data_IF_844057576096
#
_entry.id   IF_844057576096
#
_cell.length_a   1.000
_cell.length_b   1.000
_cell.length_c   1.000
_cell.angle_alpha   90.00
_cell.angle_beta   90.00
_cell.angle_gamma   90.00
#
_symmetry.space_group_name_H-M   'P 1'
#
loop_
_entity.id
_entity.type
_entity.pdbx_description
1 polymer ?
#
# COMPACT_ATOMS: atom_id res chain seq x y z
N UNK A 1 -18.61 37.21 10.26
CA UNK A 1 -16.82 36.85 10.26
C UNK A 1 -17.07 35.47 10.91
N UNK A 2 -16.75 34.25 9.99
CA UNK A 2 -16.81 32.78 10.20
C UNK A 2 -16.23 32.64 11.63
N UNK A 3 -16.25 32.28 12.53
CA UNK A 3 -15.27 32.15 13.72
C UNK A 3 -15.27 30.74 13.98
N UNK A 4 -13.48 30.24 14.49
CA UNK A 4 -13.13 28.83 14.36
C UNK A 4 -13.94 28.87 16.09
N UNK A 5 -14.54 27.30 16.23
CA UNK A 5 -14.87 26.52 17.03
C UNK A 5 -14.34 25.63 17.57
N UNK A 6 -14.30 25.35 18.54
CA UNK A 6 -13.42 24.25 19.29
C UNK A 6 -14.68 23.00 20.38
N UNK A 7 -14.58 22.05 19.68
CA UNK A 7 -15.25 21.08 20.32
C UNK A 7 -14.62 20.03 20.87
N UNK A 8 -14.63 20.09 22.42
CA UNK A 8 -13.79 19.06 23.08
C UNK A 8 -14.64 17.64 23.42
N UNK A 9 -14.50 16.40 23.64
CA UNK A 9 -15.16 15.52 24.31
C UNK A 9 -14.19 14.98 25.01
N UNK A 10 -14.64 14.69 25.95
CA UNK A 10 -14.08 13.79 27.16
C UNK A 10 -14.21 12.43 27.45
N UNK A 11 -13.36 11.77 28.26
CA UNK A 11 -13.35 10.71 29.13
C UNK A 11 -14.81 10.38 29.80
N UNK A 12 -15.02 9.42 30.67
CA UNK A 12 -15.47 9.60 32.00
C UNK A 12 -14.69 9.92 32.68
N UNK A 13 -13.46 9.81 33.07
CA UNK A 13 -12.27 10.55 34.26
C UNK A 13 -12.20 11.76 34.00
N UNK A 14 -13.24 12.76 33.40
CA UNK A 14 -12.62 13.94 32.76
C UNK A 14 -11.58 14.44 32.06
N UNK A 15 -10.57 13.42 31.43
CA UNK A 15 -9.46 13.81 30.53
C UNK A 15 -9.98 14.00 29.27
N UNK A 16 -9.36 14.89 28.58
CA UNK A 16 -9.53 15.24 27.14
C UNK A 16 -9.78 13.74 26.19
N UNK A 17 -10.57 13.37 25.65
CA UNK A 17 -10.63 12.56 24.54
C UNK A 17 -10.69 12.61 23.19
N UNK A 18 -10.88 14.19 22.78
CA UNK A 18 -10.96 14.35 21.34
C UNK A 18 -11.26 16.57 21.35
N UNK A 19 -10.33 16.72 20.47
CA UNK A 19 -10.43 18.03 20.22
C UNK A 19 -10.89 18.14 18.74
N UNK A 20 -11.64 18.85 18.15
CA UNK A 20 -12.35 19.33 16.86
C UNK A 20 -11.94 20.52 16.88
N UNK A 21 -11.44 21.02 15.83
CA UNK A 21 -11.75 22.66 15.40
C UNK A 21 -12.56 22.65 13.77
N UNK A 22 -13.52 23.84 13.89
CA UNK A 22 -14.36 24.35 12.85
C UNK A 22 -14.38 25.51 12.12
N UNK A 23 -14.86 25.59 11.30
CA UNK A 23 -14.16 26.84 10.39
C UNK A 23 -16.01 26.57 9.28
N UNK A 24 -17.04 27.60 10.52
CA UNK A 24 -18.53 27.26 10.27
C UNK A 24 -19.23 26.11 10.17
N UNK A 25 -19.55 25.00 9.24
CA UNK A 25 -19.84 23.61 9.58
C UNK A 25 -18.36 22.65 9.13
N UNK A 26 -17.25 22.85 8.63
CA UNK A 26 -16.44 22.13 7.90
C UNK A 26 -15.64 22.26 9.06
N UNK A 27 -14.71 21.09 8.96
CA UNK A 27 -13.65 20.70 10.17
C UNK A 27 -12.61 20.94 9.38
N UNK A 28 -11.73 22.56 10.27
CA UNK A 28 -10.54 23.34 9.43
C UNK A 28 -9.77 23.74 10.38
N UNK A 29 -8.50 23.37 10.12
CA UNK A 29 -7.59 24.64 11.11
C UNK A 29 -6.38 25.16 10.48
N UNK A 30 -5.60 26.21 10.67
CA UNK A 30 -4.84 26.45 9.48
C UNK A 30 -3.65 26.07 10.67
N UNK A 31 -2.71 25.51 9.91
CA UNK A 31 -1.29 25.29 10.49
C UNK A 31 -1.04 24.54 11.48
N UNK A 32 -1.94 23.79 11.98
CA UNK A 32 -1.94 23.06 12.90
C UNK A 32 -3.53 21.73 13.12
N UNK A 33 -3.22 21.07 13.71
CA UNK A 33 -3.91 19.44 13.32
C UNK A 33 -6.04 20.17 13.83
N UNK A 34 -6.27 19.92 12.90
CA UNK A 34 -8.21 20.12 13.13
C UNK A 34 -8.78 19.14 13.95
N UNK A 35 -8.32 17.83 13.97
CA UNK A 35 -8.97 16.76 14.76
C UNK A 35 -7.36 16.27 15.64
N UNK A 36 -8.08 16.42 16.70
CA UNK A 36 -6.79 15.29 17.85
C UNK A 36 -7.39 14.19 18.81
N UNK A 37 -7.10 13.16 19.04
CA UNK A 37 -7.39 12.31 19.66
C UNK A 37 -6.59 12.00 20.66
N UNK A 38 -6.82 11.77 21.87
CA UNK A 38 -5.86 11.16 23.04
C UNK A 38 -6.63 9.43 23.37
N UNK A 39 -5.34 9.22 23.99
CA UNK A 39 -5.64 7.44 24.90
C UNK A 39 -6.14 8.51 26.27
N UNK A 40 -6.34 7.38 27.28
CA UNK A 40 -7.34 7.93 28.80
C UNK A 40 -5.69 8.36 29.10
N UNK A 41 -4.57 7.72 29.09
CA UNK A 41 -3.82 8.91 29.65
C UNK A 41 -3.26 10.11 28.99
N UNK A 42 -3.83 10.79 28.43
CA UNK A 42 -3.63 11.48 28.08
C UNK A 42 -2.47 12.44 26.67
N UNK A 43 -1.87 10.53 26.53
CA UNK A 43 -1.16 10.41 24.82
C UNK A 43 -1.53 10.34 23.94
N UNK A 44 -1.05 11.42 22.56
CA UNK A 44 -1.98 11.54 21.61
C UNK A 44 -2.25 10.29 21.00
N UNK A 45 -3.51 10.20 20.48
CA UNK A 45 -3.26 8.69 19.76
C UNK A 45 -3.59 9.48 18.20
N UNK A 46 -4.29 10.84 17.63
CA UNK A 46 -4.30 10.49 16.41
C UNK A 46 -4.05 12.08 15.96
N UNK A 47 -4.04 12.67 15.11
CA UNK A 47 -3.59 14.04 14.66
C UNK A 47 -4.25 14.22 13.10
N UNK A 48 -4.97 14.85 13.02
CA UNK A 48 -5.60 15.00 11.47
C UNK A 48 -5.29 16.84 11.13
N UNK A 49 -5.09 16.69 10.01
CA UNK A 49 -4.90 18.21 9.07
C UNK A 49 -6.00 18.13 8.09
N UNK A 50 -6.71 19.57 8.19
CA UNK A 50 -7.73 19.92 7.39
C UNK A 50 -7.11 21.25 6.97
N UNK A 51 -6.67 21.52 6.29
CA UNK A 51 -6.29 22.97 5.95
C UNK A 51 -6.48 22.96 4.51
N UNK A 52 -7.54 22.34 4.22
CA UNK A 52 -9.20 22.69 3.17
C UNK A 52 -9.97 22.50 3.76
N UNK A 53 -11.25 23.25 4.09
CA UNK A 53 -12.24 23.25 4.38
C UNK A 53 -12.91 21.90 4.71
N UNK A 54 -13.11 20.87 5.68
CA UNK A 54 -14.01 19.07 5.02
C UNK A 54 -12.97 18.46 4.26
N UNK A 55 -12.05 18.34 4.11
CA UNK A 55 -10.88 17.69 3.21
C UNK A 55 -9.34 17.48 4.03
N UNK A 56 -9.18 16.36 4.33
CA UNK A 56 -8.02 15.86 4.94
C UNK A 56 -7.05 16.31 3.79
N UNK A 57 -6.37 17.04 4.24
CA UNK A 57 -4.94 18.03 2.92
C UNK A 57 -3.95 18.73 4.43
N UNK A 58 -2.74 18.49 4.23
CA UNK A 58 -1.46 19.38 4.63
C UNK A 58 -0.68 19.42 3.02
N UNK A 59 -0.15 20.40 3.20
CA UNK A 59 0.86 21.09 2.41
C UNK A 59 2.32 20.28 2.63
N UNK A 60 2.68 20.64 3.57
CA UNK A 60 4.35 20.26 4.42
C UNK A 60 4.02 19.41 5.20
N UNK A 61 3.33 18.32 4.90
CA UNK A 61 3.42 17.27 5.72
C UNK A 61 2.53 16.00 5.91
N UNK A 62 2.22 14.70 6.92
CA UNK A 62 1.14 13.82 6.51
C UNK A 62 0.23 14.11 7.28
N UNK A 63 -0.79 14.76 6.29
CA UNK A 63 -2.66 14.56 6.59
C UNK A 63 -2.97 14.13 7.58
N UNK A 64 -2.05 12.81 8.12
CA UNK A 64 -2.71 11.78 9.57
C UNK A 64 -1.72 11.41 9.91
N UNK A 65 -1.22 11.85 11.71
CA UNK A 65 -0.61 10.95 11.94
C UNK A 65 -0.86 10.21 13.31
N UNK A 66 -0.76 8.65 13.24
CA UNK A 66 -1.27 8.13 14.61
C UNK A 66 0.15 7.75 15.20
N UNK A 67 -0.25 7.32 16.59
CA UNK A 67 0.71 7.05 17.62
C UNK A 67 0.45 6.12 18.28
N UNK A 68 1.19 4.96 18.72
CA UNK A 68 1.06 4.35 20.18
C UNK A 68 0.84 4.68 21.24
N UNK A 69 0.30 3.84 22.35
CA UNK A 69 0.47 4.62 23.68
C UNK A 69 1.49 4.74 24.02
N UNK A 70 2.66 4.67 23.80
CA UNK A 70 3.86 4.75 24.14
C UNK A 70 4.52 6.32 23.82
N UNK A 71 3.89 7.30 22.90
CA UNK A 71 3.57 7.87 22.39
C UNK A 71 4.60 7.97 21.10
N UNK A 72 5.36 6.31 20.42
CA UNK A 72 6.21 6.80 19.83
C UNK A 72 5.07 6.69 18.28
N UNK A 73 5.21 7.05 17.05
CA UNK A 73 4.84 7.09 15.76
C UNK A 73 4.25 5.57 15.00
N UNK A 74 3.20 5.07 14.94
CA UNK A 74 2.43 4.40 14.47
C UNK A 74 2.80 3.98 12.60
N UNK A 75 1.42 5.06 12.33
CA UNK A 75 1.17 5.66 11.15
C UNK A 75 1.37 6.75 10.57
N UNK A 76 1.93 7.39 9.57
CA UNK A 76 1.69 8.57 8.78
C UNK A 76 0.78 8.38 7.36
N UNK A 77 -0.15 9.09 7.37
CA UNK A 77 -0.67 9.09 5.19
C UNK A 77 -0.67 10.60 5.27
N UNK A 78 -0.41 10.78 4.31
CA UNK A 78 -0.55 11.82 2.96
C UNK A 78 -1.59 11.82 2.49
N UNK A 79 -2.66 13.00 1.92
CA UNK A 79 -3.47 13.49 1.36
C UNK A 79 -3.31 14.53 1.08
N UNK A 80 -3.95 14.93 -0.52
CA UNK A 80 -4.39 15.78 -1.43
C UNK A 80 -5.59 16.05 -1.57
N UNK A 81 -6.40 16.99 -0.54
CA UNK A 81 -7.66 17.15 -1.41
C UNK A 81 -8.64 16.19 -1.21
N UNK A 82 -8.27 15.29 0.47
CA UNK A 82 -9.07 14.17 0.73
C UNK A 82 -8.32 12.90 0.51
N UNK A 83 -7.91 12.65 -1.19
CA UNK A 83 -7.42 11.55 -1.25
C UNK A 83 -5.96 11.10 -1.08
N UNK A 84 -5.87 10.24 -0.49
CA UNK A 84 -4.58 9.32 -0.20
C UNK A 84 -3.77 10.10 -1.39
N UNK A 85 -2.72 10.81 -1.35
CA UNK A 85 -1.78 10.89 -2.19
C UNK A 85 -0.44 11.59 -2.10
N UNK A 86 0.56 11.23 -2.53
CA UNK A 86 2.10 11.96 -2.44
C UNK A 86 2.74 11.94 -3.58
N UNK A 87 3.58 13.25 -4.06
CA UNK A 87 4.07 13.00 -4.81
C UNK A 87 5.65 12.65 -4.89
N UNK A 88 6.17 12.99 -4.16
CA UNK A 88 7.24 12.57 -3.64
C UNK A 88 7.73 11.43 -2.66
N UNK A 89 7.27 10.38 -2.61
CA UNK A 89 7.29 9.67 -1.88
C UNK A 89 6.14 9.01 -1.37
N UNK A 90 6.49 8.03 -0.64
CA UNK A 90 5.30 7.09 0.04
C UNK A 90 4.29 8.03 0.76
N UNK A 91 3.05 7.67 0.43
CA UNK A 91 1.60 8.23 0.93
C UNK A 91 1.48 7.76 2.05
N UNK A 92 1.82 6.34 2.39
CA UNK A 92 1.57 5.87 3.85
C UNK A 92 2.74 5.06 4.41
N UNK A 93 3.19 5.24 5.89
CA UNK A 93 4.38 5.23 6.25
C UNK A 93 3.83 3.75 7.26
N UNK A 94 4.11 2.87 8.14
CA UNK A 94 4.14 2.16 9.27
C UNK A 94 5.21 1.93 9.96
N UNK A 95 5.31 2.08 11.16
CA UNK A 95 6.25 1.59 12.15
C UNK A 95 5.63 1.01 12.89
N UNK A 96 7.24 0.51 13.79
CA UNK A 96 6.46 -0.73 14.97
C UNK A 96 7.19 0.18 16.18
N UNK A 97 6.38 -0.34 17.39
CA UNK A 97 6.59 0.13 18.65
C UNK A 97 8.22 0.97 18.92
N UNK A 98 8.96 0.46 18.21
CA UNK A 98 10.57 0.74 18.87
C UNK A 98 10.61 2.18 17.80
N UNK A 99 9.79 2.40 16.66
CA UNK A 99 9.75 3.82 15.55
C UNK A 99 10.42 3.14 14.70
N UNK A 100 10.93 1.92 14.42
CA UNK A 100 11.63 1.27 13.38
C UNK A 100 10.61 0.63 12.18
N UNK A 101 10.99 1.45 10.98
CA UNK A 101 9.46 1.23 9.84
C UNK A 101 9.85 0.26 9.47
N UNK A 102 8.49 -0.18 9.34
CA UNK A 102 7.82 -1.38 8.59
C UNK A 102 7.19 -1.91 7.67
N UNK A 103 6.82 -0.51 6.88
CA UNK A 103 5.79 -0.49 5.97
C UNK A 103 6.26 0.48 4.93
N UNK A 104 5.52 0.69 3.39
CA UNK A 104 5.83 1.99 2.52
C UNK A 104 4.49 1.40 1.71
N UNK A 105 3.79 2.67 1.62
CA UNK A 105 2.56 2.26 0.59
C UNK A 105 2.61 3.87 -0.69
N UNK A 106 2.69 3.49 -1.73
CA UNK A 106 2.28 4.78 -2.71
C UNK A 106 1.43 4.72 -3.23
N UNK A 107 0.15 5.96 -3.05
CA UNK A 107 -0.71 5.86 -3.54
C UNK A 107 -1.16 7.04 -4.80
N UNK A 108 -1.98 7.33 -5.54
CA UNK A 108 -2.13 8.27 -6.32
C UNK A 108 -3.96 8.03 -6.19
N UNK A 109 -4.00 9.35 -6.27
CA UNK A 109 -6.05 9.52 -6.37
C UNK A 109 -6.31 8.60 -5.57
N UNK A 110 -6.05 8.29 -3.96
CA UNK A 110 -6.39 7.10 -3.25
C UNK A 110 -6.24 5.71 -3.52
N UNK A 111 -5.95 5.39 -4.94
CA UNK A 111 -5.34 3.94 -5.39
C UNK A 111 -3.88 4.24 -4.89
N UNK A 112 -3.85 2.04 -5.06
CA UNK A 112 -2.37 1.96 -4.59
C UNK A 112 -1.37 2.00 -5.99
N UNK A 113 -0.71 2.55 -6.35
CA UNK A 113 0.05 3.19 -7.64
C UNK A 113 1.42 3.65 -7.87
N UNK A 114 2.30 3.12 -8.18
CA UNK A 114 3.65 2.94 -8.37
C UNK A 114 4.19 3.14 -10.06
N UNK A 115 4.88 3.88 -11.11
CA UNK A 115 5.34 3.74 -12.03
C UNK A 115 6.51 2.79 -12.11
N UNK A 116 7.74 3.76 -11.55
CA UNK A 116 8.92 3.11 -11.09
C UNK A 116 8.98 2.44 -9.92
N UNK A 117 8.78 1.84 -9.22
CA UNK A 117 8.93 0.65 -8.35
C UNK A 117 7.41 0.17 -7.82
N UNK A 118 7.98 -0.69 -6.38
CA UNK A 118 6.82 -1.49 -5.80
C UNK A 118 6.33 -0.31 -5.08
N UNK A 119 4.80 -0.30 -5.36
CA UNK A 119 3.85 0.50 -4.71
C UNK A 119 3.40 -0.17 -2.73
N UNK A 120 3.60 -1.23 -2.95
CA UNK A 120 3.62 -1.53 -1.16
C UNK A 120 5.72 -2.45 -1.34
N UNK A 121 5.47 -1.39 -0.11
CA UNK A 121 7.34 -2.60 0.55
C UNK A 121 6.80 -2.61 2.07
N UNK A 122 7.17 -3.64 2.45
CA UNK A 122 7.65 -4.04 4.01
C UNK A 122 8.92 -4.59 4.45
N UNK A 123 9.11 -4.03 5.59
CA UNK A 123 10.52 -4.38 6.51
C UNK A 123 10.37 -5.43 7.40
N UNK A 124 11.38 -6.15 7.35
CA UNK A 124 11.68 -7.17 8.89
C UNK A 124 11.76 -6.62 9.67
N UNK A 125 11.72 -7.06 11.09
CA UNK A 125 12.63 -6.64 12.31
C UNK A 125 14.01 -5.83 12.43
N UNK A 126 14.82 -6.83 11.46
CA UNK A 126 16.38 -6.53 10.86
C UNK A 126 16.23 -5.29 9.87
N UNK A 127 15.28 -4.50 9.31
CA UNK A 127 15.18 -3.18 8.33
C UNK A 127 15.37 -3.77 7.09
N UNK A 128 15.47 -5.20 6.74
CA UNK A 128 15.40 -5.67 5.05
C UNK A 128 14.25 -5.78 4.81
N UNK A 129 13.97 -5.58 3.70
CA UNK A 129 12.90 -5.59 2.91
C UNK A 129 12.82 -7.48 2.86
N UNK A 130 11.61 -7.52 3.22
CA UNK A 130 10.56 -8.66 3.34
C UNK A 130 9.60 -8.96 2.36
N UNK A 131 9.04 -7.91 1.84
CA UNK A 131 8.15 -8.25 1.09
C UNK A 131 7.87 -6.90 -0.05
N UNK A 132 7.31 -6.51 -1.42
CA UNK A 132 7.00 -5.91 -2.25
C UNK A 132 6.15 -6.03 -2.98
N UNK A 133 5.37 -5.44 -3.19
CA UNK A 133 4.42 -5.55 -4.62
C UNK A 133 4.10 -4.27 -5.51
N UNK A 134 3.80 -4.67 -6.97
CA UNK A 134 3.78 -3.67 -7.53
C UNK A 134 2.07 -3.54 -7.79
N UNK A 135 1.63 -2.41 -7.80
CA UNK A 135 0.16 -1.68 -8.78
C UNK A 135 0.13 -0.88 -9.16
N UNK A 136 -0.61 -0.62 -10.04
CA UNK A 136 -1.04 0.72 -11.00
C UNK A 136 -3.15 0.49 -10.93
N UNK A 137 -3.14 1.87 -10.04
CA UNK A 137 -4.50 2.12 -10.37
C UNK A 137 -5.37 0.62 -9.45
N UNK A 138 -5.07 0.68 -8.37
CA UNK A 138 -5.43 -0.37 -7.08
C UNK A 138 -5.29 -1.39 -7.64
N UNK A 139 -4.62 -1.80 -8.83
CA UNK A 139 -4.43 -3.30 -9.12
C UNK A 139 -2.96 -3.05 -9.30
N UNK A 140 -2.72 -4.62 -8.31
CA UNK A 140 -1.52 -5.69 -8.45
C UNK A 140 -1.33 -5.83 -10.04
N UNK A 141 0.24 -5.34 -10.33
CA UNK A 141 0.00 -5.65 -11.63
C UNK A 141 1.97 -5.42 -12.08
N UNK A 142 2.57 -6.19 -13.05
CA UNK A 142 3.66 -5.67 -13.07
C UNK A 142 3.72 -6.39 -15.11
N UNK A 143 4.39 -5.82 -15.97
CA UNK A 143 4.65 -6.00 -17.16
C UNK A 143 6.03 -6.86 -17.45
N UNK A 144 6.71 -6.03 -16.87
CA UNK A 144 8.40 -6.43 -17.11
C UNK A 144 8.69 -7.76 -15.72
N UNK A 145 8.05 -8.27 -15.02
CA UNK A 145 8.48 -9.09 -14.11
C UNK A 145 7.55 -9.42 -12.84
N UNK A 146 7.66 -10.38 -12.28
CA UNK A 146 6.70 -10.61 -10.60
C UNK A 146 6.20 -9.28 -10.01
N UNK A 147 4.55 -9.26 -9.73
CA UNK A 147 4.22 -8.17 -9.52
C UNK A 147 4.31 -8.36 -7.62
N UNK A 148 4.37 -9.64 -6.84
CA UNK A 148 5.00 -10.06 -5.56
C UNK A 148 6.30 -10.33 -5.50
N UNK A 149 7.26 -9.75 -5.00
CA UNK A 149 8.10 -10.46 -4.26
C UNK A 149 8.13 -10.64 -2.60
N UNK A 150 8.16 -11.92 -2.38
CA UNK A 150 8.62 -12.13 -0.94
C UNK A 150 10.18 -12.96 -0.63
N UNK A 151 10.47 -12.51 0.06
CA UNK A 151 12.18 -12.58 0.47
C UNK A 151 11.83 -13.11 1.81
N UNK A 152 12.85 -14.18 2.11
CA UNK A 152 13.40 -15.09 3.30
C UNK A 152 14.07 -13.76 4.09
N UNK A 153 14.54 -14.42 5.41
CA UNK A 153 15.02 -13.10 6.83
C UNK A 153 16.64 -12.86 6.32
N UNK A 154 17.20 -13.76 5.32
CA UNK A 154 18.53 -13.95 4.80
C UNK A 154 18.54 -12.53 3.77
N UNK A 155 17.41 -12.54 3.58
CA UNK A 155 17.16 -11.57 1.59
C UNK A 155 17.34 -12.32 0.75
N UNK A 156 17.74 -13.63 0.44
CA UNK A 156 17.37 -14.56 -0.47
C UNK A 156 15.16 -14.07 -1.01
N UNK A 157 14.92 -14.10 -2.05
CA UNK A 157 13.39 -14.82 -2.97
C UNK A 157 12.94 -15.79 -1.57
N UNK A 158 12.01 -15.76 -1.49
CA UNK A 158 11.08 -16.94 -1.24
C UNK A 158 10.28 -17.24 -2.29
N UNK A 159 9.65 -16.40 -2.72
CA UNK A 159 8.60 -16.53 -3.74
C UNK A 159 8.63 -15.35 -4.81
N UNK A 160 8.47 -15.70 -6.42
CA UNK A 160 8.07 -14.43 -7.21
C UNK A 160 6.54 -15.09 -7.76
N UNK A 161 6.34 -14.09 -7.96
CA UNK A 161 4.45 -14.37 -8.31
C UNK A 161 4.36 -13.23 -9.00
N UNK A 162 4.11 -13.92 -11.00
CA UNK A 162 3.35 -12.54 -12.07
C UNK A 162 1.87 -12.47 -11.60
N UNK A 163 1.48 -11.53 -11.88
CA UNK A 163 0.27 -10.61 -11.57
C UNK A 163 -0.10 -9.44 -12.66
N UNK A 164 -0.45 -9.72 -13.39
CA UNK A 164 -1.70 -8.79 -14.30
C UNK A 164 -2.89 -8.86 -14.02
N UNK A 165 -3.18 -7.36 -13.28
CA UNK A 165 -4.61 -6.77 -13.47
C UNK A 165 -5.39 -7.55 -12.33
N UNK A 166 -4.37 -7.80 -11.51
CA UNK A 166 -5.16 -8.93 -10.07
C UNK A 166 -5.74 -10.30 -10.85
N UNK A 167 -4.71 -10.74 -11.70
CA UNK A 167 -4.67 -12.17 -11.81
C UNK A 167 -3.28 -12.69 -12.33
N UNK A 168 -3.30 -13.75 -11.18
CA UNK A 168 -2.07 -14.32 -11.79
C UNK A 168 -2.18 -15.33 -12.90
N UNK A 169 -1.02 -14.98 -13.76
CA UNK A 169 -0.71 -14.57 -15.09
C UNK A 169 0.52 -14.82 -15.28
N UNK A 170 0.90 -15.63 -16.36
CA UNK A 170 2.60 -15.62 -16.54
C UNK A 170 2.44 -16.51 -18.12
N UNK A 171 2.90 -15.81 -19.46
CA UNK A 171 2.75 -16.29 -20.50
C UNK A 171 4.24 -17.37 -20.97
N UNK A 172 5.41 -17.11 -20.64
CA UNK A 172 6.48 -17.10 -20.86
C UNK A 172 7.37 -17.92 -20.12
N UNK A 173 6.88 -18.58 -18.49
CA UNK A 173 6.95 -19.29 -17.04
C UNK A 173 5.99 -19.41 -16.20
N UNK A 174 6.54 -20.28 -15.45
CA UNK A 174 5.65 -20.45 -13.96
C UNK A 174 5.23 -18.97 -13.82
N UNK A 175 4.00 -18.89 -12.79
CA UNK A 175 3.30 -17.67 -12.37
C UNK A 175 3.84 -17.55 -11.36
N UNK A 176 4.17 -18.69 -10.20
CA UNK A 176 4.32 -19.18 -9.12
C UNK A 176 5.45 -19.80 -9.20
N UNK A 177 6.37 -18.94 -8.63
CA UNK A 177 7.65 -19.51 -8.10
C UNK A 177 8.24 -19.28 -6.75
N UNK A 178 8.28 -20.64 -5.86
CA UNK A 178 9.16 -20.40 -4.27
C UNK A 178 10.33 -21.05 -4.28
N UNK A 179 10.73 -20.92 -3.51
CA UNK A 179 11.89 -20.87 -3.08
C UNK A 179 12.39 -21.44 -1.80
N UNK A 180 13.21 -22.00 -1.41
CA UNK A 180 13.95 -22.47 -0.29
C UNK A 180 15.17 -21.37 0.17
N UNK A 181 15.67 -21.93 1.56
CA UNK A 181 15.96 -21.08 2.27
C UNK A 181 17.99 -20.96 1.43
N UNK A 182 18.03 -21.33 0.86
CA UNK A 182 19.59 -21.51 0.30
C UNK A 182 19.40 -20.75 -1.22
N UNK A 183 18.05 -20.92 -1.96
CA UNK A 183 17.38 -19.82 -3.13
C UNK A 183 17.43 -21.25 -4.39
N UNK A 184 17.20 -22.15 -4.07
CA UNK A 184 16.79 -23.55 -5.23
C UNK A 184 15.08 -23.31 -4.92
N UNK A 185 14.55 -23.78 -6.08
CA UNK A 185 13.65 -23.63 -6.34
C UNK A 185 12.86 -25.44 -5.85
N UNK A 186 11.73 -24.68 -4.92
CA UNK A 186 11.03 -25.40 -4.52
C UNK A 186 9.50 -25.86 -5.08
N UNK A 187 8.97 -24.93 -5.91
CA UNK A 187 8.11 -25.40 -6.44
C UNK A 187 7.78 -24.29 -7.87
N UNK A 188 7.15 -25.06 -8.82
CA UNK A 188 6.90 -23.64 -10.08
C UNK A 188 5.22 -24.04 -10.04
N UNK A 189 4.34 -23.22 -10.37
CA UNK A 189 3.31 -23.12 -10.89
C UNK A 189 2.65 -22.20 -11.83
N UNK A 190 2.02 -22.92 -12.59
CA UNK A 190 1.45 -22.49 -14.16
C UNK A 190 -0.10 -22.14 -13.84
N UNK A 191 -0.09 -20.28 -14.29
CA UNK A 191 -1.56 -20.03 -14.08
C UNK A 191 -1.83 -18.70 -15.64
N UNK A 192 -2.58 -19.28 -16.32
CA UNK A 192 -3.69 -18.20 -17.05
C UNK A 192 -4.69 -17.84 -16.52
N UNK A 193 -5.02 -16.12 -16.22
CA UNK A 193 -5.79 -15.53 -16.01
C UNK A 193 -6.30 -16.49 -14.90
N UNK A 194 -5.50 -16.18 -13.75
CA UNK A 194 -5.81 -16.95 -12.23
C UNK A 194 -6.11 -18.63 -12.28
N UNK A 195 -6.32 -19.18 -13.62
CA UNK A 195 -6.69 -21.03 -14.09
C UNK A 195 -5.36 -21.20 -14.24
N UNK A 196 -5.23 -22.27 -12.78
CA UNK A 196 -4.43 -22.77 -12.56
C UNK A 196 -4.09 -24.31 -13.88
N UNK A 197 -2.94 -24.41 -14.34
CA UNK A 197 -3.13 -25.01 -15.20
C UNK A 197 -1.95 -26.18 -15.08
N UNK A 198 -1.34 -27.27 -15.58
CA UNK A 198 -0.34 -27.87 -15.53
C UNK A 198 0.92 -27.52 -16.57
N UNK A 199 1.71 -27.90 -16.53
CA UNK A 199 3.29 -27.42 -17.14
C UNK A 199 2.28 -28.10 -18.73
N UNK A 200 2.11 -29.21 -19.43
CA UNK A 200 1.29 -29.71 -20.01
C UNK A 200 0.86 -28.92 -21.09
N UNK A 201 -0.27 -28.54 -20.24
CA UNK A 201 -1.56 -27.88 -20.90
C UNK A 201 -0.64 -26.11 -21.11
N UNK A 202 0.06 -25.79 -20.47
CA UNK A 202 0.60 -24.35 -20.32
C UNK A 202 1.49 -24.45 -21.65
N UNK A 203 2.37 -25.32 -21.99
CA UNK A 203 3.27 -25.94 -23.01
C UNK A 203 2.41 -26.08 -24.52
N UNK A 204 0.79 -26.91 -24.28
CA UNK A 204 0.34 -26.50 -25.60
C UNK A 204 -0.37 -25.51 -25.35
N UNK A 205 -0.94 -24.40 -24.56
CA UNK A 205 -1.65 -23.02 -24.84
C UNK A 205 -0.45 -22.01 -25.69
N UNK A 206 0.42 -22.17 -24.64
CA UNK A 206 1.30 -21.60 -25.47
C UNK A 206 2.20 -22.28 -27.17
N UNK A 207 2.13 -23.15 -27.70
CA UNK A 207 2.20 -23.54 -28.88
C UNK A 207 1.06 -23.01 -29.63
N UNK A 208 -0.34 -23.12 -29.53
CA UNK A 208 -1.52 -22.65 -29.83
C UNK A 208 -1.76 -21.06 -30.40
N UNK A 209 -1.05 -20.21 -28.85
CA UNK A 209 -1.05 -18.89 -29.13
C UNK A 209 -0.13 -18.44 -30.23
N UNK A 210 1.01 -18.97 -29.93
CA UNK A 210 2.30 -18.73 -30.75
C UNK A 210 1.60 -18.82 -32.69
N UNK A 211 1.27 -19.98 -32.68
CA UNK A 211 0.66 -20.24 -34.03
C UNK A 211 -0.58 -19.25 -34.61
N UNK A 212 -1.23 -18.91 -34.12
CA UNK A 212 -2.41 -18.41 -34.24
C UNK A 212 -1.58 -16.60 -34.37
N UNK A 213 -0.80 -16.09 -33.42
CA UNK A 213 -0.28 -14.92 -33.68
C UNK A 213 0.61 -14.85 -35.14
N UNK A 214 0.56 -16.21 -35.44
CA UNK A 214 1.61 -15.90 -36.81
C UNK A 214 0.70 -16.08 -37.92
N UNK A 215 -0.48 -16.39 -37.51
CA UNK A 215 -1.50 -16.79 -38.88
C UNK A 215 -2.25 -15.61 -38.83
N UNK A 216 -2.52 -15.20 -37.56
CA UNK A 216 -4.23 -14.14 -38.09
C UNK A 216 -3.32 -12.49 -37.85
N UNK A 217 -2.41 -12.44 -37.14
CA UNK A 217 -1.78 -10.84 -37.10
C UNK A 217 -1.88 -10.74 -35.59
N UNK A 218 -1.27 -11.08 -34.14
CA UNK A 218 -1.70 -10.68 -32.80
C UNK A 218 -2.78 -10.76 -32.30
N UNK A 219 -3.73 -11.98 -32.93
CA UNK A 219 -5.14 -11.91 -31.44
C UNK A 219 -4.80 -13.27 -30.71
N UNK A 220 -4.59 -12.76 -29.60
CA UNK A 220 -4.81 -13.27 -28.73
C UNK A 220 -5.97 -13.47 -27.77
N UNK A 221 -6.25 -15.12 -28.13
CA UNK A 221 -6.65 -15.94 -27.18
C UNK A 221 -7.53 -15.49 -25.73
N UNK A 222 -8.41 -15.10 -25.35
CA UNK A 222 -8.73 -15.10 -23.76
C UNK A 222 -9.26 -16.25 -23.79
N UNK A 223 -9.51 -17.17 -22.81
CA UNK A 223 -10.42 -17.65 -22.06
C UNK A 223 -11.39 -17.12 -21.25
#
# INVERSE_FOLDING_TARGET
>A
MSEIKVKKIHWKNGGIKREVWYFGSSIYRENAPAVIEYYENSITKTEEWYEIPGKLHRKDGPAIIKYYETGIKKEEYWYREGEKDREDGPAGIQYNKDGHKMGERWYKNGQLHREDGPAEIRYGYNGKIVYEAWAKNGRTHREDGPAIINYWMNGLKSAEIWVYKNKIHRTDGPAVIEYDLYGDIELEEYYVNNIKITKEEFLKYNMINNLLNKVHGKKKITL
#
